data_IF_814127920385
#
_entry.id   IF_814127920385
#
_cell.length_a   1.000
_cell.length_b   1.000
_cell.length_c   1.000
_cell.angle_alpha   90.00
_cell.angle_beta   90.00
_cell.angle_gamma   90.00
#
_symmetry.space_group_name_H-M   'P 1'
#
loop_
_entity.id
_entity.type
_entity.pdbx_description
1 polymer ?
#
# COMPACT_ATOMS: atom_id res chain seq x y z
N UNK A 1 -33.20 -5.78 -37.23
CA UNK A 1 -31.93 -4.96 -36.66
C UNK A 1 -32.23 -3.79 -36.68
N UNK A 2 -32.36 -3.45 -35.54
CA UNK A 2 -32.69 -2.48 -33.91
C UNK A 2 -31.36 -2.49 -33.13
N UNK A 3 -30.62 -1.38 -33.36
CA UNK A 3 -29.40 -0.96 -32.52
C UNK A 3 -30.06 -0.64 -30.70
N UNK A 4 -29.28 -1.42 -29.75
CA UNK A 4 -30.04 -1.16 -28.24
C UNK A 4 -29.56 0.16 -27.90
N UNK A 5 -30.08 0.73 -27.54
CA UNK A 5 -30.07 2.06 -26.63
C UNK A 5 -28.42 2.35 -25.66
N UNK A 6 -28.48 3.61 -25.84
CA UNK A 6 -26.81 3.58 -25.25
C UNK A 6 -26.58 3.73 -23.28
N UNK A 7 -27.26 2.93 -23.22
CA UNK A 7 -26.94 2.59 -21.53
C UNK A 7 -25.60 2.42 -21.45
N UNK A 8 -24.81 1.86 -22.33
CA UNK A 8 -23.05 1.28 -21.95
C UNK A 8 -22.20 2.28 -21.50
N UNK A 9 -22.72 3.43 -21.74
CA UNK A 9 -21.58 4.04 -21.12
C UNK A 9 -21.76 4.48 -19.74
N UNK A 10 -22.78 4.43 -19.13
CA UNK A 10 -23.10 4.91 -17.99
C UNK A 10 -22.60 3.69 -16.60
N UNK A 11 -22.49 2.49 -17.11
CA UNK A 11 -22.50 1.29 -16.74
C UNK A 11 -20.66 1.07 -16.66
N UNK A 12 -20.28 1.36 -17.30
CA UNK A 12 -18.52 1.78 -16.89
C UNK A 12 -18.08 2.64 -16.26
N UNK A 13 -18.76 4.21 -16.44
CA UNK A 13 -17.91 5.08 -16.02
C UNK A 13 -18.15 5.51 -14.04
N UNK A 14 -19.65 4.90 -14.11
CA UNK A 14 -20.05 4.90 -12.20
C UNK A 14 -19.08 3.94 -11.07
N UNK A 15 -18.04 3.03 -11.84
CA UNK A 15 -17.82 2.13 -11.48
C UNK A 15 -16.17 2.48 -11.62
N UNK A 16 -15.97 3.10 -12.53
CA UNK A 16 -14.28 3.22 -12.50
C UNK A 16 -14.20 4.70 -12.13
N UNK A 17 -15.50 6.07 -12.18
CA UNK A 17 -14.97 7.13 -11.73
C UNK A 17 -14.89 7.39 -9.95
N UNK A 18 -15.36 6.33 -9.24
CA UNK A 18 -15.39 6.27 -8.21
C UNK A 18 -14.06 5.53 -7.83
N UNK A 19 -13.53 4.73 -8.15
CA UNK A 19 -11.93 3.99 -8.24
C UNK A 19 -10.91 4.85 -8.32
N UNK A 20 -10.86 5.34 -9.92
CA UNK A 20 -9.68 6.32 -10.15
C UNK A 20 -9.46 7.97 -10.01
N UNK A 21 -10.79 7.95 -9.19
CA UNK A 21 -10.38 9.26 -8.88
C UNK A 21 -9.80 9.60 -7.30
N UNK A 22 -9.40 8.35 -6.71
CA UNK A 22 -8.87 8.04 -5.64
C UNK A 22 -7.71 7.65 -5.10
N UNK A 23 -7.33 7.44 -6.40
CA UNK A 23 -5.57 6.97 -6.46
C UNK A 23 -4.19 8.11 -6.96
N UNK A 24 -4.78 9.05 -6.81
CA UNK A 24 -3.54 10.44 -6.58
C UNK A 24 -2.98 10.02 -4.95
N UNK A 25 -1.96 10.41 -4.92
CA UNK A 25 -0.95 9.81 -3.68
C UNK A 25 -1.37 11.31 -3.09
N UNK A 26 -2.52 10.05 -1.51
CA UNK A 26 -2.79 11.66 -0.72
C UNK A 26 -1.67 12.36 0.11
N UNK A 27 -1.29 12.86 -0.34
CA UNK A 27 -0.17 14.16 -0.01
C UNK A 27 -0.02 15.33 -1.05
N UNK A 28 -0.35 15.19 -2.10
CA UNK A 28 -0.91 16.58 -2.39
C UNK A 28 -2.00 17.34 -2.17
N UNK A 29 -2.67 17.20 -1.29
CA UNK A 29 -3.42 17.75 -1.39
C UNK A 29 -2.92 18.99 -0.37
N UNK A 30 -2.18 20.33 -0.68
CA UNK A 30 -2.39 21.32 -0.56
C UNK A 30 -4.12 21.66 0.23
N UNK A 31 -4.08 21.88 1.43
CA UNK A 31 -5.22 22.28 2.00
C UNK A 31 -5.04 23.88 1.56
N UNK A 32 -5.82 24.55 0.59
CA UNK A 32 -5.89 25.58 0.60
C UNK A 32 -7.02 25.78 2.05
N UNK A 33 -6.14 26.73 2.88
CA UNK A 33 -6.48 27.39 4.73
C UNK A 33 -6.60 28.65 4.13
N UNK A 34 -8.29 28.42 3.24
CA UNK A 34 -8.91 29.73 3.72
C UNK A 34 -10.31 29.74 4.68
N UNK A 35 -10.30 30.51 5.67
CA UNK A 35 -10.62 30.56 7.05
C UNK A 35 -10.42 30.22 8.09
N UNK A 36 -9.48 30.93 8.64
CA UNK A 36 -9.72 31.69 10.52
C UNK A 36 -9.39 33.00 10.25
N UNK A 37 -10.29 33.87 10.65
CA UNK A 37 -9.47 35.32 10.85
C UNK A 37 -9.69 35.50 12.33
N UNK A 38 -8.64 36.36 12.53
CA UNK A 38 -8.21 37.16 13.87
C UNK A 38 -8.59 36.31 15.12
N UNK A 39 -7.04 35.88 15.46
CA UNK A 39 -6.34 36.68 16.65
C UNK A 39 -5.08 35.95 16.99
N UNK A 40 -3.80 36.58 16.41
CA UNK A 40 -2.28 36.21 16.37
C UNK A 40 -1.28 36.34 15.59
N UNK A 41 -1.90 37.43 14.92
CA UNK A 41 -1.22 37.47 13.79
C UNK A 41 0.58 38.22 13.80
N UNK A 42 0.49 38.67 15.06
CA UNK A 42 1.47 39.80 15.37
C UNK A 42 3.16 39.24 16.01
N UNK A 43 3.10 37.54 16.08
CA UNK A 43 4.21 36.84 16.52
C UNK A 43 5.38 36.50 15.88
N UNK A 44 5.06 36.22 14.09
CA UNK A 44 6.00 35.63 13.07
C UNK A 44 6.78 36.22 12.65
N UNK A 45 6.55 37.64 12.52
CA UNK A 45 7.87 38.75 12.32
C UNK A 45 8.89 38.53 12.87
N UNK A 46 8.81 38.91 14.39
CA UNK A 46 9.82 38.05 15.34
C UNK A 46 11.12 37.37 14.61
N UNK A 47 10.33 36.25 14.39
CA UNK A 47 11.58 34.70 13.92
C UNK A 47 11.35 34.85 12.44
N UNK A 48 11.11 36.05 11.84
CA UNK A 48 11.87 35.94 10.34
C UNK A 48 12.78 35.50 9.52
N UNK A 49 13.89 36.55 10.35
CA UNK A 49 15.10 36.31 9.96
C UNK A 49 15.57 35.06 9.81
N UNK A 50 15.55 34.57 11.69
CA UNK A 50 15.96 32.94 11.75
C UNK A 50 15.12 31.98 10.81
N UNK A 51 13.84 32.31 10.47
CA UNK A 51 12.93 31.59 9.19
C UNK A 51 14.25 31.35 7.86
N UNK A 52 14.23 32.68 7.71
CA UNK A 52 15.02 32.72 6.22
C UNK A 52 16.72 32.05 6.07
N UNK A 53 17.04 32.29 7.60
CA UNK A 53 18.26 31.89 7.42
C UNK A 53 18.83 30.57 7.32
N UNK A 54 17.58 29.54 8.39
CA UNK A 54 17.47 27.98 7.84
C UNK A 54 16.85 27.82 6.79
N UNK A 55 16.01 28.67 6.35
CA UNK A 55 15.06 28.19 4.90
C UNK A 55 16.81 28.29 3.64
N UNK A 56 17.36 29.34 3.98
CA UNK A 56 18.37 29.24 2.51
C UNK A 56 19.68 28.90 3.10
N UNK A 57 19.53 27.65 4.14
CA UNK A 57 20.82 27.03 4.43
C UNK A 57 22.25 27.89 4.93
N UNK A 58 21.39 29.31 5.36
CA UNK A 58 22.43 30.34 6.27
C UNK A 58 22.90 29.53 7.53
N UNK A 59 23.83 28.82 8.21
CA UNK A 59 24.08 28.56 9.37
C UNK A 59 24.24 29.44 10.43
N UNK A 60 25.05 30.43 9.71
CA UNK A 60 26.21 31.24 10.58
C UNK A 60 25.00 32.34 11.05
N UNK A 61 23.90 32.93 9.99
CA UNK A 61 23.61 33.88 10.41
C UNK A 61 22.60 33.09 11.30
N UNK A 62 21.83 31.96 11.14
CA UNK A 62 20.83 31.44 11.97
C UNK A 62 21.79 31.05 13.37
N UNK A 63 22.51 30.55 13.82
CA UNK A 63 23.69 30.49 14.67
C UNK A 63 24.05 32.01 15.45
N UNK A 64 24.00 32.84 14.51
CA UNK A 64 24.08 34.04 15.35
C UNK A 64 22.76 34.88 16.06
N UNK A 65 21.69 34.64 15.77
CA UNK A 65 20.66 35.07 15.79
C UNK A 65 20.19 33.89 17.44
N UNK A 66 20.19 32.79 17.23
CA UNK A 66 20.20 31.78 18.28
C UNK A 66 20.97 32.32 18.99
N UNK A 67 22.28 32.91 19.15
CA UNK A 67 23.40 33.19 20.14
C UNK A 67 22.57 34.51 21.35
N UNK A 68 21.88 35.10 20.21
CA UNK A 68 21.01 36.37 20.69
C UNK A 68 19.54 36.54 20.87
N UNK A 69 19.34 35.28 21.04
CA UNK A 69 17.71 34.50 20.90
C UNK A 69 17.96 33.48 21.58
N UNK A 70 18.24 32.68 22.69
CA UNK A 70 18.12 31.51 22.96
C UNK A 70 16.99 30.57 22.86
N UNK A 71 15.93 31.02 23.80
CA UNK A 71 14.58 30.48 23.08
C UNK A 71 13.85 30.36 21.80
N UNK A 72 14.66 31.32 20.97
CA UNK A 72 14.24 31.11 19.55
C UNK A 72 14.43 29.45 18.61
N UNK A 73 15.23 28.90 19.37
CA UNK A 73 15.15 27.11 19.23
C UNK A 73 14.41 26.36 19.43
N UNK A 74 13.62 26.76 20.29
CA UNK A 74 11.97 25.70 20.16
C UNK A 74 11.04 26.45 20.01
N UNK A 75 11.36 27.85 19.19
CA UNK A 75 10.27 28.61 18.98
C UNK A 75 9.28 27.60 17.39
N UNK A 76 7.92 28.56 17.47
CA UNK A 76 7.31 28.16 16.41
C UNK A 76 7.57 29.58 15.35
N UNK A 77 8.40 28.95 13.58
CA UNK A 77 8.89 29.79 13.24
C UNK A 77 7.46 30.61 11.87
N UNK A 78 6.51 29.36 11.70
CA UNK A 78 5.64 30.04 10.76
C UNK A 78 3.63 29.07 11.21
N UNK A 79 3.14 29.88 10.06
CA UNK A 79 1.48 29.94 10.43
C UNK A 79 1.58 28.29 10.52
N UNK A 80 1.88 27.29 10.45
CA UNK A 80 1.66 26.23 10.60
C UNK A 80 2.24 25.52 11.84
N UNK A 81 3.15 26.30 12.49
CA UNK A 81 3.53 25.69 13.84
C UNK A 81 4.91 25.12 13.33
N UNK A 82 5.77 25.32 12.59
CA UNK A 82 7.06 25.22 12.03
C UNK A 82 8.04 25.40 13.24
N UNK A 83 8.77 25.02 13.59
CA UNK A 83 10.37 24.86 14.76
C UNK A 83 11.72 24.96 13.52
N UNK A 84 12.22 25.92 13.88
CA UNK A 84 13.52 26.00 13.04
C UNK A 84 14.32 24.11 12.42
N UNK A 85 13.74 23.15 13.31
CA UNK A 85 13.72 21.95 13.09
C UNK A 85 13.19 21.00 12.03
N UNK A 86 12.33 21.62 11.66
CA UNK A 86 11.13 21.01 10.86
C UNK A 86 11.48 21.65 9.64
N UNK A 87 11.82 22.74 9.55
CA UNK A 87 12.32 23.37 8.57
C UNK A 87 13.58 22.68 7.61
N UNK A 88 14.61 22.41 8.55
CA UNK A 88 15.53 21.62 8.15
C UNK A 88 15.73 20.45 8.12
N UNK A 89 14.42 19.94 8.66
CA UNK A 89 14.29 18.77 8.04
C UNK A 89 13.25 17.99 6.99
N UNK A 90 12.58 19.18 6.62
CA UNK A 90 11.89 19.06 5.19
C UNK A 90 12.49 19.67 4.19
N UNK A 91 13.87 20.40 4.47
CA UNK A 91 14.90 20.66 3.37
C UNK A 91 15.49 19.99 3.13
N UNK A 92 15.75 18.85 4.01
CA UNK A 92 16.80 17.80 3.79
C UNK A 92 17.72 18.51 4.36
N UNK A 93 18.53 19.08 5.21
CA UNK A 93 19.76 20.10 5.59
C UNK A 93 20.16 18.99 6.66
N UNK A 94 21.00 18.16 6.65
CA UNK A 94 21.85 17.20 7.87
C UNK A 94 22.76 18.13 8.48
N UNK A 95 23.66 18.83 7.94
CA UNK A 95 24.30 19.92 8.29
C UNK A 95 23.54 20.55 9.65
N UNK A 96 22.36 21.56 9.11
CA UNK A 96 21.87 21.70 10.13
C UNK A 96 21.35 21.47 11.10
N UNK A 97 20.04 20.57 10.80
CA UNK A 97 19.45 19.21 11.74
C UNK A 97 20.85 19.32 12.83
N UNK A 98 22.19 18.50 12.25
CA UNK A 98 22.86 18.32 13.34
C UNK A 98 23.56 19.10 14.12
N UNK A 99 23.51 20.26 14.07
CA UNK A 99 23.67 21.21 14.93
C UNK A 99 22.30 21.86 15.52
N UNK A 100 21.45 22.26 15.21
CA UNK A 100 20.20 22.73 15.83
C UNK A 100 19.96 21.46 16.64
N UNK A 101 19.81 20.07 16.52
CA UNK A 101 19.88 19.12 17.30
C UNK A 101 20.88 18.88 18.52
N UNK A 102 21.99 19.69 18.28
CA UNK A 102 22.79 19.67 19.39
C UNK A 102 22.29 20.62 20.24
N UNK A 103 22.10 22.04 19.90
CA UNK A 103 21.67 23.11 20.69
C UNK A 103 20.31 22.92 21.11
N UNK A 104 19.18 21.99 20.72
CA UNK A 104 17.61 22.07 21.62
C UNK A 104 18.01 21.29 22.45
N UNK A 105 17.17 21.78 23.35
CA UNK A 105 16.83 20.73 24.85
C UNK A 105 16.05 19.34 24.26
N UNK A 106 16.00 18.32 24.74
CA UNK A 106 15.70 16.64 24.61
C UNK A 106 13.76 16.63 24.58
N UNK A 107 13.39 17.72 25.24
CA UNK A 107 12.08 17.64 24.86
C UNK A 107 11.95 18.98 24.09
N UNK A 108 12.63 19.72 23.37
CA UNK A 108 12.19 20.48 22.38
C UNK A 108 12.10 19.54 20.75
N UNK A 109 12.67 18.71 20.81
CA UNK A 109 12.77 17.59 19.50
C UNK A 109 11.08 17.41 19.26
N UNK A 110 10.25 17.41 20.37
CA UNK A 110 8.71 16.57 20.63
C UNK A 110 7.87 17.60 20.13
N UNK A 111 8.39 18.68 19.97
CA UNK A 111 7.49 19.74 19.60
C UNK A 111 6.62 19.60 18.67
N UNK A 112 5.56 19.67 18.17
CA UNK A 112 4.69 19.48 16.84
C UNK A 112 3.89 20.62 16.29
N UNK A 113 4.07 20.55 14.93
CA UNK A 113 3.57 21.69 14.27
C UNK A 113 1.33 21.76 14.82
N UNK A 114 1.18 22.41 13.93
CA UNK A 114 -0.11 22.61 14.54
C UNK A 114 -1.01 21.59 14.71
N UNK A 115 -0.76 20.71 12.97
CA UNK A 115 -1.13 19.27 12.61
C UNK A 115 -0.61 17.84 13.63
N UNK A 116 0.02 18.41 14.44
CA UNK A 116 0.44 16.98 15.56
C UNK A 116 1.60 16.23 14.73
N UNK A 117 2.86 16.98 13.89
CA UNK A 117 3.63 16.03 12.89
C UNK A 117 4.85 17.06 13.90
N UNK A 118 5.67 16.02 13.97
CA UNK A 118 7.38 16.47 14.43
C UNK A 118 8.34 16.32 13.57
N UNK A 119 9.40 16.67 13.54
CA UNK A 119 10.34 17.11 12.61
C UNK A 119 10.83 15.81 11.89
N UNK A 120 10.82 14.49 13.41
CA UNK A 120 10.91 13.27 12.47
C UNK A 120 9.98 12.97 12.05
N UNK A 121 8.75 13.18 11.72
CA UNK A 121 7.66 13.01 11.06
C UNK A 121 8.39 13.46 9.19
N UNK A 122 8.61 14.83 9.63
CA UNK A 122 8.94 15.22 8.10
C UNK A 122 9.97 14.54 6.96
N UNK A 123 11.07 13.65 8.52
CA UNK A 123 11.95 12.82 7.08
C UNK A 123 11.23 11.89 6.12
N UNK A 124 10.19 11.48 6.26
CA UNK A 124 9.31 10.66 5.43
C UNK A 124 9.38 11.45 4.19
N UNK A 125 9.24 12.95 4.15
CA UNK A 125 9.02 13.36 2.62
C UNK A 125 10.90 13.33 2.22
N UNK A 126 11.71 13.29 2.49
CA UNK A 126 12.86 13.47 2.02
C UNK A 126 13.44 12.54 1.80
N UNK A 127 13.41 10.90 2.85
CA UNK A 127 13.56 9.95 2.87
C UNK A 127 15.36 10.00 3.39
N UNK A 128 15.80 11.10 4.26
CA UNK A 128 16.97 10.85 5.55
C UNK A 128 17.32 10.37 6.36
N UNK A 129 17.79 9.31 6.30
CA UNK A 129 18.07 8.20 7.38
C UNK A 129 18.85 9.18 8.02
N UNK A 130 20.19 9.90 7.49
CA UNK A 130 20.93 10.66 8.66
C UNK A 130 20.42 11.55 9.68
N UNK A 131 19.14 12.42 8.83
CA UNK A 131 18.36 13.13 9.88
C UNK A 131 17.46 12.78 10.73
N UNK A 132 16.90 11.37 10.63
CA UNK A 132 16.17 10.45 11.61
C UNK A 132 17.20 9.91 12.64
N UNK A 133 18.31 8.98 12.05
CA UNK A 133 19.20 9.21 13.12
C UNK A 133 19.93 9.91 14.26
N UNK A 134 20.27 11.37 13.75
CA UNK A 134 20.53 11.93 14.74
C UNK A 134 19.44 12.79 15.28
N UNK A 135 18.27 12.50 15.26
CA UNK A 135 17.07 12.94 15.97
C UNK A 135 16.71 11.70 17.17
N UNK A 136 16.55 10.72 16.82
CA UNK A 136 16.07 9.53 17.46
C UNK A 136 17.55 9.12 18.45
N UNK A 137 18.89 9.21 18.14
CA UNK A 137 20.06 9.08 18.97
C UNK A 137 19.70 10.34 20.01
N UNK A 138 19.20 11.19 19.86
CA UNK A 138 18.81 12.16 20.70
C UNK A 138 17.36 11.68 21.71
N UNK A 139 16.58 11.36 21.00
CA UNK A 139 14.91 11.63 21.87
C UNK A 139 14.54 10.13 21.18
N UNK A 140 14.47 8.75 21.65
CA UNK A 140 13.65 7.84 21.38
C UNK A 140 12.09 7.93 21.38
N UNK A 141 11.40 9.08 22.27
CA UNK A 141 10.44 8.93 22.34
C UNK A 141 9.44 10.10 21.37
N UNK A 142 10.55 10.38 20.13
CA UNK A 142 9.84 10.78 18.85
C UNK A 142 9.48 9.83 18.13
N UNK A 143 9.74 8.31 18.22
CA UNK A 143 9.29 7.33 17.73
C UNK A 143 7.69 6.62 18.23
N UNK A 144 7.27 7.21 19.57
CA UNK A 144 6.12 7.25 19.51
C UNK A 144 4.86 8.32 19.58
N UNK A 145 5.55 9.78 19.19
CA UNK A 145 4.58 10.81 19.34
C UNK A 145 3.99 10.55 17.70
N UNK A 146 2.43 10.94 18.38
CA UNK A 146 1.31 10.84 17.16
C UNK A 146 1.10 11.92 16.74
N UNK A 147 0.99 12.05 15.46
CA UNK A 147 0.74 13.23 14.54
C UNK A 147 -1.40 13.04 14.61
N UNK A 148 -2.31 14.38 14.42
CA UNK A 148 -3.04 14.22 14.50
C UNK A 148 -4.14 13.41 13.81
N UNK A 149 -3.61 12.21 13.02
CA UNK A 149 -4.04 11.20 12.30
C UNK A 149 -4.00 9.65 13.52
N UNK A 150 -3.41 10.60 14.57
CA UNK A 150 -2.80 9.00 15.38
C UNK A 150 -1.67 8.34 15.31
N UNK A 151 -1.09 9.01 13.91
CA UNK A 151 0.06 8.56 12.85
C UNK A 151 1.59 8.56 14.02
N UNK A 152 1.99 7.32 14.35
CA UNK A 152 3.40 7.22 14.47
C UNK A 152 4.10 7.62 13.49
N UNK A 153 5.53 8.21 13.56
CA UNK A 153 6.11 8.21 12.69
C UNK A 153 6.31 7.26 11.50
N UNK A 154 7.02 5.92 12.01
CA UNK A 154 7.10 4.49 10.86
C UNK A 154 5.55 4.75 10.26
N UNK A 155 4.45 4.80 10.44
CA UNK A 155 3.65 4.61 9.48
C UNK A 155 3.47 5.87 8.39
N UNK A 156 3.88 6.98 8.53
CA UNK A 156 4.25 7.99 8.07
C UNK A 156 4.91 7.61 6.50
N UNK A 157 6.16 7.15 7.40
CA UNK A 157 6.79 6.66 6.20
C UNK A 157 6.40 5.68 5.16
N UNK A 158 5.55 5.02 5.42
CA UNK A 158 5.01 3.82 4.80
C UNK A 158 4.28 4.35 3.65
N UNK A 159 3.12 5.30 4.26
CA UNK A 159 2.66 6.31 3.45
C UNK A 159 3.25 6.69 2.05
N UNK A 160 4.55 7.62 2.90
CA UNK A 160 4.93 8.02 1.84
C UNK A 160 6.42 7.10 0.96
N UNK A 161 5.96 5.46 0.69
CA UNK A 161 7.04 4.83 0.70
C UNK A 161 7.90 4.94 0.61
N UNK A 162 8.81 5.42 1.75
CA UNK A 162 10.30 5.36 1.95
C UNK A 162 10.91 4.57 2.44
N UNK A 163 10.96 3.54 1.25
CA UNK A 163 11.45 1.81 2.13
C UNK A 163 12.77 2.19 2.67
N UNK A 164 13.51 3.10 2.86
CA UNK A 164 14.68 3.34 3.21
C UNK A 164 14.37 3.27 5.01
N UNK A 165 13.99 4.76 4.48
CA UNK A 165 13.63 5.17 5.90
C UNK A 165 12.74 4.23 6.85
N UNK A 166 11.57 3.70 6.13
CA UNK A 166 10.97 3.03 6.96
C UNK A 166 11.56 2.04 7.70
N UNK A 167 12.53 1.12 6.85
CA UNK A 167 13.03 0.09 7.36
C UNK A 167 14.16 0.31 8.89
N UNK A 168 14.14 1.29 8.87
CA UNK A 168 14.90 2.25 10.08
C UNK A 168 14.53 2.23 10.90
N UNK A 169 13.07 3.01 10.62
CA UNK A 169 12.05 3.50 11.41
C UNK A 169 11.29 2.02 11.96
N UNK A 170 11.10 0.90 11.79
CA UNK A 170 10.79 -0.39 11.87
C UNK A 170 11.30 -1.15 13.11
N UNK A 171 13.06 -0.47 12.65
CA UNK A 171 13.84 -1.61 13.66
C UNK A 171 14.24 -0.61 14.94
N UNK A 172 13.64 0.55 14.96
CA UNK A 172 14.07 1.39 16.55
C UNK A 172 12.67 1.71 16.99
N UNK A 173 11.35 1.56 16.16
CA UNK A 173 9.92 2.08 16.77
C UNK A 173 9.66 0.56 17.87
N UNK A 174 9.22 0.78 18.95
CA UNK A 174 8.78 0.11 19.53
C UNK A 174 7.32 -0.69 18.88
N UNK A 175 7.48 -2.23 18.92
CA UNK A 175 6.48 -2.91 18.30
C UNK A 175 5.41 -3.02 19.00
N UNK A 176 4.57 -2.87 20.36
CA UNK A 176 3.84 -2.63 20.46
C UNK A 176 2.74 -1.13 20.31
N UNK A 177 3.13 -0.05 19.22
CA UNK A 177 2.58 0.82 18.84
C UNK A 177 2.11 0.40 17.23
N UNK A 178 2.18 -0.97 17.41
CA UNK A 178 1.65 -1.45 15.54
C UNK A 178 0.77 -2.84 16.52
N UNK A 179 0.39 -3.08 18.14
CA UNK A 179 -0.44 -3.70 18.37
C UNK A 179 -2.07 -3.31 18.29
N UNK A 180 -2.71 -4.24 17.65
CA UNK A 180 -4.13 -3.92 17.11
C UNK A 180 -4.88 -3.19 18.55
N UNK A 181 -4.27 -3.57 19.36
CA UNK A 181 -5.43 -2.67 20.89
C UNK A 181 -4.50 -1.28 20.94
N UNK A 182 -3.73 -0.83 20.83
CA UNK A 182 -2.71 0.01 20.70
C UNK A 182 -3.22 1.50 19.79
N UNK A 183 -4.12 0.94 18.82
CA UNK A 183 -4.89 2.14 18.06
C UNK A 183 -4.85 1.72 16.46
N UNK A 184 -5.14 2.63 15.53
CA UNK A 184 -5.12 2.14 14.10
C UNK A 184 -3.82 2.52 13.06
N UNK A 185 -2.27 2.14 13.62
CA UNK A 185 -1.34 2.15 13.16
C UNK A 185 -1.21 1.25 12.86
N UNK A 186 -0.90 -0.19 13.60
CA UNK A 186 -0.86 -1.59 13.03
C UNK A 186 -1.34 -1.51 11.52
N UNK A 187 -2.76 -1.59 11.66
CA UNK A 187 -3.40 -1.63 10.50
C UNK A 187 -2.83 -0.39 9.29
N UNK A 188 -3.28 0.39 9.28
CA UNK A 188 -2.73 1.42 8.47
C UNK A 188 -1.00 1.22 8.05
N UNK A 189 0.04 0.84 9.04
CA UNK A 189 1.07 0.36 8.31
C UNK A 189 1.21 -0.38 7.41
N UNK A 190 0.46 -1.65 8.04
CA UNK A 190 0.06 -2.76 6.65
C UNK A 190 -0.48 -2.52 6.06
N UNK A 191 -1.75 -1.71 5.85
CA UNK A 191 -2.15 -1.06 4.35
C UNK A 191 -1.47 -0.64 3.62
N UNK A 192 -0.39 0.32 4.21
CA UNK A 192 0.49 1.19 3.41
C UNK A 192 1.35 0.31 3.11
N UNK A 193 2.13 -1.11 3.70
CA UNK A 193 3.12 -1.70 3.49
C UNK A 193 2.44 -2.41 2.08
N UNK A 194 1.41 -2.85 1.79
CA UNK A 194 1.01 -4.15 0.51
C UNK A 194 1.09 -2.65 -0.58
N UNK A 195 0.37 -1.67 -0.24
CA UNK A 195 0.38 -0.58 -1.26
C UNK A 195 1.59 -0.17 -1.97
N UNK A 196 3.00 -0.49 -1.03
CA UNK A 196 4.24 -0.13 -1.21
C UNK A 196 4.90 -1.28 -2.06
N UNK A 197 4.22 -2.20 -2.25
CA UNK A 197 4.86 -3.79 -2.54
C UNK A 197 5.95 -4.34 -1.24
N UNK A 198 5.74 -4.05 -0.25
CA UNK A 198 6.74 -3.65 0.86
C UNK A 198 6.07 -5.79 1.44
N UNK A 199 6.35 -6.83 1.46
CA UNK A 199 5.58 -7.95 1.62
C UNK A 199 6.58 -8.27 2.62
N UNK A 200 7.73 -8.48 2.91
CA UNK A 200 8.59 -9.09 3.76
C UNK A 200 8.28 -8.58 5.43
N UNK A 201 8.06 -7.17 5.24
CA UNK A 201 7.86 -6.36 6.44
C UNK A 201 6.23 -6.87 6.70
N UNK A 202 5.82 -6.56 5.76
CA UNK A 202 4.12 -7.12 6.13
C UNK A 202 3.93 -8.54 7.19
N UNK A 203 4.90 -9.45 6.09
CA UNK A 203 4.91 -10.75 6.93
C UNK A 203 5.05 -10.81 8.38
N UNK A 204 6.09 -10.06 8.78
CA UNK A 204 6.53 -10.18 10.15
C UNK A 204 5.81 -9.40 10.68
N UNK A 205 4.65 -8.40 10.72
CA UNK A 205 4.79 -7.90 11.22
C UNK A 205 2.95 -8.54 11.45
N UNK A 206 2.66 -9.17 10.63
CA UNK A 206 1.24 -10.37 10.44
C UNK A 206 1.59 -11.50 11.37
N UNK A 207 2.72 -11.91 11.26
CA UNK A 207 3.17 -13.00 12.50
C UNK A 207 3.22 -12.78 13.83
N UNK A 208 3.45 -11.45 14.17
CA UNK A 208 3.52 -10.93 15.43
C UNK A 208 2.10 -10.15 15.63
N UNK A 209 1.50 -9.83 14.66
CA UNK A 209 -0.11 -9.65 15.69
C UNK A 209 -0.92 -10.25 14.32
N UNK A 210 -1.73 -11.36 14.70
CA UNK A 210 -2.11 -12.18 13.71
C UNK A 210 -3.48 -11.13 13.66
N UNK A 211 -4.06 -10.51 14.43
CA UNK A 211 -5.92 -9.86 14.84
C UNK A 211 -5.33 -8.56 13.78
N UNK A 212 -4.13 -8.88 13.13
CA UNK A 212 -4.29 -7.20 11.74
C UNK A 212 -4.65 -7.91 10.76
N UNK A 213 -4.34 -9.26 10.69
CA UNK A 213 -5.99 -9.80 9.69
C UNK A 213 -6.94 -9.33 9.07
N UNK A 214 -7.47 -8.65 9.73
CA UNK A 214 -8.91 -8.22 9.88
C UNK A 214 -9.15 -7.28 10.28
N UNK A 215 -8.29 -6.46 10.74
CA UNK A 215 -8.34 -4.96 11.47
C UNK A 215 -8.46 -3.64 10.30
N UNK A 216 -9.28 -2.99 9.98
CA UNK A 216 -9.73 -2.45 9.41
C UNK A 216 -8.59 -0.99 9.26
N UNK A 217 -8.21 -0.25 8.85
CA UNK A 217 -7.32 0.67 8.63
C UNK A 217 -8.70 1.97 8.42
N UNK A 218 -7.78 3.49 8.71
CA UNK A 218 -8.92 4.37 8.87
C UNK A 218 -9.99 4.52 7.38
N UNK A 219 -9.74 4.10 6.56
CA UNK A 219 -10.47 4.15 5.68
C UNK A 219 -11.27 3.11 5.67
N UNK A 220 -11.44 2.12 6.47
CA UNK A 220 -11.94 0.75 6.59
C UNK A 220 -11.28 -0.23 6.09
N UNK A 221 -10.22 -0.21 5.40
CA UNK A 221 -10.03 -1.31 3.99
C UNK A 221 -8.86 -2.56 4.93
N UNK A 222 -9.06 -3.48 5.17
CA UNK A 222 -8.23 -4.59 5.21
C UNK A 222 -7.10 -5.29 4.41
N UNK A 223 -6.30 -5.76 5.11
CA UNK A 223 -4.93 -6.00 4.30
C UNK A 223 -5.86 -7.27 3.05
N UNK A 224 -6.77 -7.87 3.20
CA UNK A 224 -7.68 -8.83 2.67
C UNK A 224 -8.23 -8.23 1.09
N UNK A 225 -8.51 -7.05 1.70
CA UNK A 225 -9.24 -6.11 0.55
C UNK A 225 -8.06 -5.59 -0.36
N UNK A 226 -7.37 -5.12 0.29
CA UNK A 226 -5.85 -4.27 -0.45
C UNK A 226 -5.14 -5.56 -1.27
N UNK A 227 -5.40 -6.85 -0.94
CA UNK A 227 -4.38 -7.98 -1.69
C UNK A 227 -5.43 -7.79 -3.12
N UNK A 228 -6.43 -7.98 -2.71
CA UNK A 228 -7.53 -8.37 -3.83
C UNK A 228 -7.62 -7.21 -5.06
N UNK A 229 -6.95 -5.69 -4.84
CA UNK A 229 -7.43 -4.63 -5.78
C UNK A 229 -6.11 -4.46 -6.43
N UNK A 230 -5.01 -5.61 -6.28
CA UNK A 230 -3.51 -5.34 -6.92
C UNK A 230 -3.24 -6.27 -7.29
N UNK A 231 -3.80 -6.49 -8.33
CA UNK A 231 -3.67 -7.66 -9.17
C UNK A 231 -1.91 -7.80 -10.04
N UNK A 232 -1.05 -6.72 -9.74
CA UNK A 232 -0.08 -7.20 -10.13
C UNK A 232 0.87 -7.16 -9.02
N UNK A 233 0.67 -7.71 -7.96
CA UNK A 233 0.90 -8.44 -6.79
C UNK A 233 1.18 -10.28 -7.04
N UNK A 234 0.02 -10.46 -7.97
CA UNK A 234 0.30 -11.56 -8.36
C UNK A 234 0.54 -12.07 -9.55
N UNK A 235 1.64 -13.75 -10.27
CA UNK A 235 0.96 -13.99 -11.35
C UNK A 235 0.22 -13.95 -12.48
N UNK A 236 -0.80 -14.13 -11.87
CA UNK A 236 -1.97 -14.19 -12.53
C UNK A 236 -2.56 -12.86 -13.32
N UNK A 237 -2.03 -11.56 -12.49
CA UNK A 237 -2.58 -10.63 -12.60
C UNK A 237 -1.83 -9.41 -14.17
N UNK A 238 -0.26 -10.17 -14.24
CA UNK A 238 0.69 -9.71 -14.76
C UNK A 238 0.78 -10.32 -15.82
N UNK A 239 1.27 -9.43 -17.09
CA UNK A 239 1.30 -10.54 -18.77
C UNK A 239 2.57 -10.90 -18.70
N UNK A 240 3.08 -12.15 -19.12
CA UNK A 240 4.52 -12.04 -19.74
C UNK A 240 4.63 -12.48 -21.33
N UNK A 241 5.29 -11.79 -22.23
CA UNK A 241 5.28 -12.41 -23.37
C UNK A 241 5.95 -14.22 -22.96
N UNK A 242 6.36 -14.86 -24.09
CA UNK A 242 7.08 -16.09 -24.15
C UNK A 242 8.22 -15.95 -23.37
N UNK A 243 9.00 -15.47 -24.11
CA UNK A 243 10.33 -15.53 -23.06
C UNK A 243 10.23 -14.81 -22.26
N UNK A 244 9.52 -14.18 -21.47
CA UNK A 244 9.55 -13.15 -20.10
C UNK A 244 9.09 -14.76 -19.01
N UNK A 245 7.82 -15.53 -19.87
CA UNK A 245 7.25 -16.52 -18.89
C UNK A 245 8.51 -17.66 -18.75
N UNK A 246 8.98 -17.82 -19.87
CA UNK A 246 10.17 -19.47 -19.75
C UNK A 246 11.36 -18.66 -18.71
N UNK A 247 11.85 -17.70 -18.81
CA UNK A 247 12.32 -17.21 -17.55
C UNK A 247 12.04 -17.02 -16.54
N UNK A 248 10.57 -16.20 -16.29
CA UNK A 248 10.22 -16.86 -14.73
C UNK A 248 9.87 -17.72 -14.02
N UNK A 249 9.63 -18.84 -15.12
CA UNK A 249 9.66 -20.48 -14.58
C UNK A 249 10.94 -20.84 -14.07
N UNK A 250 11.73 -20.23 -14.91
CA UNK A 250 12.93 -20.99 -14.52
C UNK A 250 13.76 -20.10 -13.15
N UNK A 251 13.22 -19.08 -12.75
CA UNK A 251 14.19 -18.26 -11.64
C UNK A 251 13.77 -19.27 -10.30
N UNK A 252 14.95 -19.73 -9.75
CA UNK A 252 14.69 -19.93 -8.23
C UNK A 252 14.09 -18.78 -7.37
N UNK A 253 13.03 -19.34 -6.65
CA UNK A 253 13.07 -18.11 -5.45
C UNK A 253 12.71 -19.09 -4.66
N UNK A 254 13.26 -19.03 -3.75
CA UNK A 254 13.13 -19.84 -2.21
C UNK A 254 12.41 -18.88 -0.96
N UNK A 255 11.50 -18.84 -0.34
CA UNK A 255 11.62 -18.36 0.76
C UNK A 255 12.06 -19.02 2.07
N UNK A 256 13.53 -18.37 2.50
CA UNK A 256 14.11 -18.85 3.65
C UNK A 256 12.68 -18.97 4.96
N UNK A 257 12.55 -19.85 5.49
CA UNK A 257 11.67 -20.27 6.35
C UNK A 257 11.60 -18.99 7.35
N UNK A 258 10.63 -18.58 8.05
CA UNK A 258 9.85 -17.75 8.88
C UNK A 258 10.10 -17.75 10.40
N UNK A 259 10.88 -18.77 10.36
CA UNK A 259 11.61 -19.86 11.80
C UNK A 259 12.52 -18.57 12.65
N UNK A 260 12.15 -18.34 13.85
CA UNK A 260 12.45 -17.43 14.42
C UNK A 260 13.04 -18.27 15.46
N UNK A 261 14.58 -17.15 15.50
CA UNK A 261 15.77 -17.25 16.79
C UNK A 261 15.64 -15.91 17.42
N UNK A 262 14.91 -15.36 18.00
CA UNK A 262 15.04 -14.27 18.72
C UNK A 262 16.54 -14.34 19.72
N UNK A 263 17.95 -13.79 19.08
CA UNK A 263 18.80 -13.19 19.62
C UNK A 263 19.69 -12.47 18.36
N UNK A 264 19.87 -11.39 18.29
CA UNK A 264 21.34 -10.77 17.84
C UNK A 264 21.39 -11.07 16.22
N UNK A 265 21.20 -10.07 15.43
CA UNK A 265 21.78 -8.52 15.03
C UNK A 265 20.53 -7.64 13.78
N UNK A 266 20.38 -7.09 14.05
CA UNK A 266 19.07 -5.74 14.13
C UNK A 266 19.26 -5.12 12.94
N UNK A 267 20.16 -5.55 11.70
CA UNK A 267 20.03 -5.33 10.42
C UNK A 267 19.90 -6.17 9.43
N UNK A 268 19.88 -7.19 9.28
CA UNK A 268 19.78 -8.05 8.39
C UNK A 268 19.05 -9.20 8.93
N UNK A 269 17.83 -9.45 8.38
CA UNK A 269 17.27 -10.62 7.40
C UNK A 269 15.62 -10.69 7.84
N UNK A 270 14.93 -9.40 7.06
CA UNK A 270 13.64 -9.80 6.35
C UNK A 270 13.77 -10.75 5.63
N UNK A 271 12.71 -11.78 5.35
CA UNK A 271 12.87 -12.90 4.48
C UNK A 271 13.95 -12.60 3.27
N UNK A 272 15.06 -13.34 3.26
CA UNK A 272 16.19 -13.42 2.63
C UNK A 272 15.94 -14.38 0.70
N UNK A 273 15.41 -14.01 0.05
CA UNK A 273 15.55 -15.05 -0.93
C UNK A 273 16.14 -15.44 -1.06
N UNK A 274 17.29 -16.65 -1.17
CA UNK A 274 18.00 -17.36 -1.34
C UNK A 274 18.12 -17.45 -2.58
N UNK A 275 19.24 -16.40 -3.55
CA UNK A 275 19.76 -16.43 -4.63
C UNK A 275 20.44 -17.91 -5.65
N UNK A 276 20.18 -19.02 -5.40
CA UNK A 276 21.16 -20.16 -6.19
C UNK A 276 21.85 -19.77 -7.30
N UNK A 277 22.85 -20.36 -7.38
CA UNK A 277 23.79 -20.32 -8.61
C UNK A 277 24.60 -18.82 -9.00
N UNK A 278 25.90 -19.05 -9.41
CA UNK A 278 26.87 -18.16 -9.79
C UNK A 278 26.37 -17.74 -11.59
N UNK A 279 25.52 -19.20 -11.83
CA UNK A 279 24.95 -18.21 -12.96
C UNK A 279 23.57 -17.11 -13.39
N UNK A 280 22.85 -17.01 -12.22
CA UNK A 280 22.00 -16.56 -12.09
C UNK A 280 21.94 -14.98 -11.41
N UNK A 281 23.55 -15.02 -10.64
CA UNK A 281 23.58 -13.89 -10.48
C UNK A 281 24.45 -12.89 -11.67
N UNK A 282 25.36 -13.96 -12.33
CA UNK A 282 26.03 -13.11 -13.35
C UNK A 282 24.76 -12.81 -14.69
N UNK A 283 23.40 -13.86 -14.24
CA UNK A 283 22.39 -13.44 -15.85
C UNK A 283 21.67 -12.28 -14.75
N UNK A 284 21.44 -11.93 -13.74
CA UNK A 284 21.43 -10.64 -12.85
C UNK A 284 21.82 -9.38 -13.25
N UNK A 285 23.36 -9.20 -13.49
CA UNK A 285 23.89 -8.17 -13.26
C UNK A 285 24.23 -7.71 -15.25
N UNK A 286 24.34 -8.86 -15.87
CA UNK A 286 24.41 -9.00 -17.39
C UNK A 286 23.24 -8.44 -18.08
N UNK A 287 21.84 -9.09 -17.60
CA UNK A 287 20.97 -8.67 -18.44
C UNK A 287 19.61 -8.09 -17.69
N UNK A 288 19.56 -6.74 -17.94
CA UNK A 288 18.66 -5.54 -16.89
C UNK A 288 17.20 -6.72 -16.80
N UNK A 289 16.42 -6.75 -17.56
CA UNK A 289 15.27 -7.44 -18.01
C UNK A 289 15.22 -9.03 -17.45
N UNK A 290 16.57 -9.84 -16.87
CA UNK A 290 16.23 -10.68 -16.30
C UNK A 290 15.88 -10.40 -14.47
N UNK A 291 16.86 -9.19 -13.94
CA UNK A 291 17.08 -8.65 -12.38
C UNK A 291 15.34 -8.34 -12.43
N UNK A 292 14.48 -7.46 -12.95
CA UNK A 292 12.94 -7.16 -13.17
C UNK A 292 12.30 -8.15 -12.96
N UNK A 293 12.42 -9.10 -13.77
CA UNK A 293 11.54 -10.53 -13.91
C UNK A 293 11.45 -11.46 -11.96
N UNK A 294 12.94 -10.99 -11.31
CA UNK A 294 13.37 -11.90 -10.54
C UNK A 294 12.75 -11.31 -9.80
N UNK A 295 12.96 -9.76 -9.26
CA UNK A 295 12.42 -8.69 -8.40
C UNK A 295 10.87 -8.99 -8.68
N UNK A 296 10.38 -8.79 -9.69
CA UNK A 296 8.62 -9.66 -9.91
C UNK A 296 8.22 -10.65 -8.97
N UNK A 297 8.98 -11.69 -9.46
CA UNK A 297 8.79 -13.14 -8.80
C UNK A 297 8.58 -13.23 -7.40
N UNK A 298 10.01 -12.27 -6.61
CA UNK A 298 9.88 -12.51 -5.49
C UNK A 298 8.60 -11.75 -5.10
N UNK A 299 8.31 -10.41 -5.11
CA UNK A 299 6.87 -9.98 -4.64
C UNK A 299 5.79 -10.91 -4.56
N UNK A 300 5.63 -11.26 -6.01
CA UNK A 300 4.58 -12.61 -6.19
C UNK A 300 4.20 -13.78 -5.03
N UNK A 301 5.85 -14.39 -5.03
CA UNK A 301 6.21 -15.51 -4.27
C UNK A 301 5.59 -14.94 -2.18
N UNK A 302 6.00 -13.93 -2.23
CA UNK A 302 5.20 -12.97 -0.75
C UNK A 302 4.33 -12.60 -0.35
N UNK A 303 3.84 -11.52 -1.66
CA UNK A 303 1.96 -11.79 -1.90
C UNK A 303 1.10 -12.95 -1.46
N UNK A 304 1.53 -14.10 -2.23
CA UNK A 304 1.14 -15.13 -2.16
C UNK A 304 1.15 -15.89 -0.86
N UNK A 305 2.38 -15.74 -0.34
CA UNK A 305 2.55 -16.53 1.11
C UNK A 305 1.78 -15.85 2.13
N UNK A 306 1.67 -14.03 1.70
CA UNK A 306 0.83 -13.36 3.01
C UNK A 306 -0.80 -14.23 2.69
N UNK A 307 -1.32 -14.05 1.48
CA UNK A 307 -2.63 -14.76 1.09
C UNK A 307 -2.70 -16.31 2.32
N UNK A 308 -1.57 -16.91 1.87
CA UNK A 308 -1.70 -18.55 2.70
C UNK A 308 -1.88 -18.62 3.89
N UNK A 309 -0.98 -16.99 4.70
CA UNK A 309 -1.03 -17.18 6.29
C UNK A 309 -2.41 -16.20 6.80
N UNK A 310 -3.10 -15.68 5.76
CA UNK A 310 -4.17 -14.80 6.23
C UNK A 310 -5.36 -15.72 6.20
N UNK A 311 -5.63 -16.63 5.12
CA UNK A 311 -7.06 -17.38 4.88
C UNK A 311 -7.43 -18.48 5.64
N UNK A 312 -6.63 -19.03 6.30
CA UNK A 312 -6.65 -19.83 7.47
C UNK A 312 -7.50 -19.31 9.05
N UNK A 313 -6.75 -17.92 8.76
CA UNK A 313 -7.38 -17.19 10.14
C UNK A 313 -8.78 -16.36 10.08
N UNK A 314 -9.26 -16.07 8.32
CA UNK A 314 -10.71 -16.34 7.85
C UNK A 314 -11.61 -17.45 7.99
N UNK A 315 -11.46 -18.65 8.00
CA UNK A 315 -12.14 -19.82 8.21
C UNK A 315 -12.34 -19.88 9.75
N UNK A 316 -12.26 -19.28 10.73
CA UNK A 316 -12.74 -19.09 11.90
C UNK A 316 -13.36 -17.99 12.03
N UNK A 317 -13.24 -17.58 11.15
CA UNK A 317 -14.73 -16.43 11.71
C UNK A 317 -16.22 -16.36 11.38
N UNK A 318 -17.05 -15.89 12.17
CA UNK A 318 -18.81 -16.41 11.17
C UNK A 318 -18.94 -15.61 9.74
N UNK A 319 -20.18 -15.36 9.87
CA UNK A 319 -20.72 -15.25 8.36
C UNK A 319 -20.48 -13.44 8.09
N UNK A 320 -21.19 -12.93 9.71
CA UNK A 320 -21.05 -11.65 9.84
C UNK A 320 -19.93 -10.94 10.17
N UNK A 321 -18.63 -12.00 10.62
CA UNK A 321 -17.51 -11.29 10.83
C UNK A 321 -16.65 -11.19 9.67
N UNK A 322 -16.96 -12.34 8.77
CA UNK A 322 -16.10 -12.35 7.15
C UNK A 322 -16.56 -11.22 6.18
N UNK A 323 -17.65 -10.47 6.41
CA UNK A 323 -18.63 -9.35 5.77
C UNK A 323 -17.77 -8.10 6.37
N UNK A 324 -17.53 -7.83 7.63
CA UNK A 324 -16.87 -6.96 8.39
C UNK A 324 -15.34 -7.21 7.62
N UNK A 325 -14.81 -8.28 7.72
CA UNK A 325 -13.27 -8.14 7.49
C UNK A 325 -13.38 -7.58 5.89
N UNK A 326 -14.29 -7.95 4.84
CA UNK A 326 -14.02 -7.43 3.91
C UNK A 326 -13.76 -8.91 2.73
N UNK A 327 -13.84 -9.67 3.14
CA UNK A 327 -14.35 -10.96 2.36
C UNK A 327 -14.79 -11.31 1.15
N UNK A 328 -15.95 -10.68 1.34
CA UNK A 328 -17.18 -10.31 0.02
C UNK A 328 -16.42 -9.51 -1.31
N UNK A 329 -15.93 -9.14 -0.59
CA UNK A 329 -15.65 -7.78 -1.44
C UNK A 329 -14.05 -8.34 -2.01
N UNK A 330 -13.38 -9.04 -1.58
CA UNK A 330 -12.21 -9.45 -1.56
C UNK A 330 -12.15 -10.64 -2.52
N UNK A 331 -13.22 -11.67 -2.60
CA UNK A 331 -13.61 -12.37 -3.54
C UNK A 331 -13.95 -12.09 -4.94
N UNK A 332 -14.92 -11.20 -5.19
CA UNK A 332 -15.38 -10.44 -5.99
C UNK A 332 -14.63 -9.55 -6.71
N UNK A 333 -13.68 -8.77 -6.16
CA UNK A 333 -12.32 -8.51 -6.39
C UNK A 333 -11.31 -9.39 -7.37
N UNK A 334 -10.97 -10.31 -6.96
CA UNK A 334 -10.32 -11.30 -7.08
C UNK A 334 -10.82 -12.11 -8.48
N UNK A 335 -12.21 -12.54 -8.50
CA UNK A 335 -12.57 -12.77 -9.96
C UNK A 335 -12.69 -11.35 -10.73
N UNK A 336 -13.11 -10.26 -10.84
CA UNK A 336 -12.81 -9.50 -11.41
C UNK A 336 -11.82 -8.97 -12.04
N UNK A 337 -10.28 -9.43 -11.15
CA UNK A 337 -9.37 -9.06 -11.85
C UNK A 337 -8.60 -10.09 -12.27
N UNK A 338 -8.67 -11.23 -12.07
CA UNK A 338 -8.71 -12.45 -12.58
C UNK A 338 -7.01 -13.01 -11.72
N UNK A 339 -7.58 -12.76 -10.63
CA UNK A 339 -6.27 -13.14 -9.30
C UNK A 339 -6.56 -14.74 -9.07
N UNK A 340 -6.16 -15.35 -9.64
CA UNK A 340 -6.63 -16.98 -9.60
C UNK A 340 -6.06 -17.66 -8.44
N UNK A 341 -4.85 -17.48 -8.04
CA UNK A 341 -4.06 -17.65 -6.66
C UNK A 341 -4.66 -17.17 -6.02
N UNK A 342 -5.25 -16.23 -5.38
CA UNK A 342 -6.19 -15.84 -4.50
C UNK A 342 -7.11 -15.90 -4.66
N UNK A 343 -7.93 -16.35 -5.14
CA UNK A 343 -9.48 -16.55 -5.57
C UNK A 343 -9.56 -18.35 -4.66
N UNK A 344 -8.44 -18.95 -5.17
CA UNK A 344 -8.41 -20.55 -5.10
C UNK A 344 -7.94 -20.38 -3.26
N UNK A 345 -7.17 -19.43 -2.99
CA UNK A 345 -6.81 -19.88 -1.50
C UNK A 345 -8.14 -19.29 -0.67
N UNK A 346 -8.79 -18.32 -1.31
CA UNK A 346 -10.72 -18.01 -0.21
C UNK A 346 -11.86 -19.02 -0.11
N UNK A 347 -11.63 -19.21 -1.65
CA UNK A 347 -12.69 -20.59 -1.53
C UNK A 347 -12.11 -21.96 -0.89
N UNK A 348 -10.95 -22.25 -0.57
CA UNK A 348 -10.51 -22.93 0.24
C UNK A 348 -10.52 -23.01 1.71
N UNK A 349 -10.63 -21.79 1.43
CA UNK A 349 -10.39 -21.93 3.49
C UNK A 349 -11.63 -21.38 4.28
N UNK A 350 -12.95 -20.47 3.04
CA UNK A 350 -13.48 -20.15 3.70
C UNK A 350 -15.22 -20.51 2.09
N UNK A 351 -15.87 -21.75 2.12
CA UNK A 351 -16.28 -22.41 1.21
C UNK A 351 -17.61 -21.54 0.61
N UNK A 352 -18.34 -20.80 1.64
CA UNK A 352 -19.46 -19.92 1.61
C UNK A 352 -19.19 -18.84 0.50
N UNK A 353 -18.13 -18.32 0.29
CA UNK A 353 -17.83 -16.47 -0.34
C UNK A 353 -18.20 -17.24 -2.02
N UNK A 354 -18.17 -19.05 -2.28
CA UNK A 354 -18.67 -19.09 -3.79
C UNK A 354 -20.06 -18.45 -3.80
N UNK A 355 -21.26 -18.48 -2.99
CA UNK A 355 -22.56 -17.73 -3.08
C UNK A 355 -22.66 -16.16 -3.01
N UNK A 356 -21.13 -15.14 -3.25
CA UNK A 356 -20.78 -14.15 -3.39
C UNK A 356 -21.42 -13.07 -4.38
N UNK A 357 -22.28 -12.29 -4.50
CA UNK A 357 -23.17 -11.35 -5.43
C UNK A 357 -22.52 -9.72 -5.22
N UNK A 358 -22.16 -9.61 -6.26
CA UNK A 358 -21.82 -7.68 -6.30
C UNK A 358 -23.51 -6.83 -5.97
N UNK A 359 -23.44 -5.94 -5.65
CA UNK A 359 -24.64 -4.73 -5.85
C UNK A 359 -25.94 -5.02 -6.87
N UNK A 360 -25.24 -5.64 -7.87
CA UNK A 360 -26.34 -6.03 -9.23
C UNK A 360 -26.96 -7.40 -8.86
N UNK A 361 -26.12 -8.37 -8.05
CA UNK A 361 -26.97 -9.34 -7.88
C UNK A 361 -26.16 -10.20 -8.75
N UNK A 362 -25.12 -9.75 -9.72
CA UNK A 362 -24.25 -10.62 -10.18
C UNK A 362 -23.65 -11.93 -9.38
N UNK A 363 -23.09 -13.10 -9.86
CA UNK A 363 -22.16 -13.60 -9.09
C UNK A 363 -20.74 -13.83 -9.55
N UNK A 364 -20.39 -14.26 -8.65
CA UNK A 364 -18.44 -14.98 -8.85
C UNK A 364 -18.30 -15.30 -10.45
N UNK A 365 -19.41 -15.73 -11.41
CA UNK A 365 -18.99 -16.81 -12.51
C UNK A 365 -19.44 -15.78 -13.52
N UNK A 366 -20.54 -14.71 -13.29
CA UNK A 366 -20.87 -13.72 -14.17
C UNK A 366 -20.09 -12.76 -14.41
N UNK A 367 -19.24 -12.94 -13.18
CA UNK A 367 -18.23 -11.26 -13.59
C UNK A 367 -17.13 -11.64 -13.80
N UNK A 368 -16.56 -12.99 -13.76
CA UNK A 368 -15.58 -13.81 -14.35
C UNK A 368 -15.74 -13.43 -16.02
N UNK A 369 -16.90 -14.12 -16.37
CA UNK A 369 -17.47 -13.46 -18.10
C UNK A 369 -17.45 -12.07 -18.54
N UNK A 370 -17.73 -11.66 -17.94
CA UNK A 370 -17.48 -10.14 -18.00
C UNK A 370 -16.30 -9.44 -18.13
N UNK A 371 -15.83 -9.99 -16.77
CA UNK A 371 -13.93 -9.51 -17.54
C UNK A 371 -13.03 -10.36 -17.79
N UNK A 372 -13.70 -11.47 -18.41
CA UNK A 372 -12.88 -12.33 -19.48
C UNK A 372 -11.65 -13.20 -18.75
N UNK A 373 -12.23 -13.53 -17.45
CA UNK A 373 -11.01 -13.97 -16.48
C UNK A 373 -11.11 -15.80 -17.21
N UNK A 374 -10.59 -16.35 -17.91
CA UNK A 374 -10.76 -17.50 -18.01
C UNK A 374 -10.21 -18.71 -17.08
N UNK A 375 -9.22 -17.90 -16.42
CA UNK A 375 -8.47 -19.42 -15.14
C UNK A 375 -10.24 -19.21 -14.28
N UNK A 376 -10.54 -18.29 -13.72
CA UNK A 376 -11.69 -17.98 -12.91
C UNK A 376 -12.94 -19.19 -13.25
N UNK A 377 -13.64 -18.53 -14.44
CA UNK A 377 -14.55 -19.36 -15.30
C UNK A 377 -14.05 -20.73 -15.39
N UNK A 378 -12.69 -21.28 -15.40
CA UNK A 378 -12.46 -22.57 -16.18
C UNK A 378 -12.59 -23.45 -14.56
N UNK A 379 -12.32 -22.91 -13.46
CA UNK A 379 -12.25 -23.41 -11.84
C UNK A 379 -13.61 -23.27 -11.55
N UNK A 380 -13.83 -22.62 -11.73
CA UNK A 380 -15.42 -22.53 -11.17
C UNK A 380 -15.98 -23.58 -11.87
N UNK A 381 -16.27 -23.75 -12.91
CA UNK A 381 -16.57 -24.47 -13.86
C UNK A 381 -16.52 -26.16 -13.69
N UNK A 382 -15.21 -26.54 -13.17
CA UNK A 382 -14.66 -27.61 -12.65
C UNK A 382 -15.75 -27.94 -11.57
N UNK A 383 -16.01 -27.30 -10.09
CA UNK A 383 -17.04 -27.21 -9.17
C UNK A 383 -18.13 -28.03 -9.21
N UNK A 384 -18.44 -28.50 -10.25
CA UNK A 384 -19.74 -29.24 -10.38
C UNK A 384 -21.15 -29.00 -10.43
N UNK A 385 -21.07 -27.21 -10.13
CA UNK A 385 -22.27 -25.95 -10.00
C UNK A 385 -22.69 -25.69 -11.19
N UNK A 386 -21.62 -25.60 -12.10
CA UNK A 386 -21.21 -25.09 -13.49
C UNK A 386 -23.23 -24.85 -13.91
N UNK A 387 -24.31 -25.76 -13.85
CA UNK A 387 -25.30 -25.32 -14.77
C UNK A 387 -25.98 -24.32 -13.17
N UNK A 388 -26.01 -24.48 -12.40
CA UNK A 388 -26.48 -23.24 -11.54
C UNK A 388 -26.25 -22.31 -11.51
N UNK A 389 -24.71 -22.02 -11.48
CA UNK A 389 -24.21 -20.89 -11.67
C UNK A 389 -24.85 -20.10 -12.80
N UNK A 390 -24.69 -20.81 -14.36
CA UNK A 390 -24.79 -20.18 -15.61
C UNK A 390 -26.33 -19.95 -15.84
N UNK A 391 -27.05 -20.51 -14.93
CA UNK A 391 -28.56 -20.36 -15.16
C UNK A 391 -29.23 -19.21 -13.93
N UNK A 392 -28.12 -18.52 -13.00
CA UNK A 392 -28.57 -17.73 -12.38
C UNK A 392 -28.33 -16.63 -12.94
N UNK A 393 -29.35 -15.45 -12.58
CA UNK A 393 -29.56 -14.13 -12.76
C UNK A 393 -29.43 -13.14 -12.31
N UNK A 394 -28.65 -11.91 -12.81
CA UNK A 394 -28.43 -10.50 -11.62
C UNK A 394 -29.81 -10.06 -11.35
N UNK A 395 -30.10 -8.88 -10.76
CA UNK A 395 -31.41 -8.19 -10.73
C UNK A 395 -31.99 -8.18 -11.74
N UNK A 396 -30.93 -7.55 -13.16
CA UNK A 396 -31.83 -7.13 -14.04
C UNK A 396 -32.06 -8.13 -14.64
N UNK A 397 -31.96 -9.37 -14.72
CA UNK A 397 -32.36 -10.51 -15.30
C UNK A 397 -31.56 -11.11 -16.21
N UNK A 398 -30.32 -10.42 -16.42
CA UNK A 398 -29.11 -11.16 -17.08
C UNK A 398 -28.69 -12.28 -16.41
N UNK A 399 -28.37 -13.40 -17.37
CA UNK A 399 -27.66 -14.30 -17.17
C UNK A 399 -26.25 -14.35 -17.96
N UNK A 400 -25.64 -15.48 -18.17
CA UNK A 400 -23.93 -15.91 -18.04
C UNK A 400 -23.57 -15.31 -19.71
N UNK A 401 -24.60 -15.77 -20.41
CA UNK A 401 -25.00 -15.51 -21.96
C UNK A 401 -24.88 -13.83 -22.34
N UNK A 402 -25.83 -13.00 -21.30
CA UNK A 402 -25.62 -11.65 -21.55
C UNK A 402 -24.21 -10.62 -21.27
N UNK A 403 -23.78 -11.49 -20.48
CA UNK A 403 -22.70 -10.93 -19.81
C UNK A 403 -21.30 -11.32 -20.90
N UNK A 404 -21.82 -12.42 -21.64
CA UNK A 404 -20.41 -12.69 -22.64
C UNK A 404 -20.73 -11.75 -23.84
N UNK A 405 -21.99 -11.61 -24.05
CA UNK A 405 -22.35 -10.26 -25.41
C UNK A 405 -22.00 -9.16 -24.87
N UNK A 406 -21.69 -8.77 -24.25
CA UNK A 406 -21.27 -7.81 -23.99
C UNK A 406 -19.70 -7.17 -23.98
N UNK A 407 -19.32 -6.13 -24.69
CA UNK A 407 -18.16 -5.38 -25.09
C UNK A 407 -17.15 -5.67 -23.90
N UNK A 408 -15.97 -6.63 -23.84
CA UNK A 408 -14.83 -6.45 -23.11
C UNK A 408 -14.73 -4.94 -22.09
N UNK A 409 -14.14 -4.88 -21.26
CA UNK A 409 -13.93 -3.94 -20.47
C UNK A 409 -12.09 -3.29 -21.08
N UNK A 410 -12.35 -2.16 -20.94
CA UNK A 410 -10.94 -1.22 -22.10
C UNK A 410 -9.76 -1.93 -21.69
N UNK A 411 -9.64 -2.09 -20.42
CA UNK A 411 -8.22 -2.85 -19.53
C UNK A 411 -8.17 -4.11 -20.42
N UNK A 412 -8.99 -4.80 -21.05
CA UNK A 412 -9.34 -6.17 -21.03
C UNK A 412 -8.86 -6.27 -23.11
N UNK A 413 -9.27 -5.31 -23.48
CA UNK A 413 -8.98 -4.89 -24.82
C UNK A 413 -7.87 -3.95 -25.14
N UNK A 414 -7.37 -3.42 -24.76
CA UNK A 414 -6.24 -2.43 -24.44
C UNK A 414 -4.82 -3.63 -24.41
N UNK A 415 -5.15 -4.73 -23.89
CA UNK A 415 -4.56 -6.08 -24.46
C UNK A 415 -4.12 -6.88 -25.23
N UNK A 416 -4.71 -6.03 -26.67
CA UNK A 416 -4.74 -7.28 -28.05
C UNK A 416 -4.46 -5.53 -28.38
N UNK A 417 -3.62 -5.58 -29.53
CA UNK A 417 -3.78 -4.46 -30.70
C UNK A 417 -4.40 -4.62 -31.82
N UNK A 418 -4.93 -3.49 -31.54
CA UNK A 418 -5.99 -3.52 -33.07
C UNK A 418 -7.17 -4.14 -32.76
N UNK A 419 -8.49 -3.27 -33.70
CA UNK A 419 -9.78 -4.08 -33.78
C UNK A 419 -9.89 -5.38 -34.04
N UNK A 420 -9.07 -5.52 -35.32
CA UNK A 420 -9.38 -7.50 -35.67
C UNK A 420 -9.18 -8.09 -35.07
N UNK A 421 -7.78 -8.24 -33.92
CA UNK A 421 -7.37 -8.75 -33.44
C UNK A 421 -7.87 -8.92 -32.33
N UNK A 422 -8.84 -7.95 -31.56
CA UNK A 422 -9.63 -7.87 -30.77
C UNK A 422 -11.10 -8.77 -30.78
N UNK A 423 -11.45 -8.32 -32.30
CA UNK A 423 -12.44 -9.31 -32.23
C UNK A 423 -12.52 -11.10 -32.72
N UNK A 424 -11.33 -10.91 -32.71
CA UNK A 424 -10.77 -12.17 -33.54
C UNK A 424 -10.76 -13.29 -31.97
N UNK A 425 -10.26 -12.20 -30.95
CA UNK A 425 -10.01 -13.04 -29.28
C UNK A 425 -11.58 -13.02 -28.64
N UNK A 426 -12.39 -11.67 -28.49
CA UNK A 426 -13.82 -11.85 -28.57
C UNK A 426 -14.74 -12.90 -29.11
N UNK A 427 -14.71 -13.36 -30.53
CA UNK A 427 -14.89 -14.53 -31.07
C UNK A 427 -14.92 -15.93 -30.15
N UNK A 428 -13.31 -16.01 -29.90
CA UNK A 428 -12.48 -17.22 -29.35
C UNK A 428 -13.07 -17.01 -27.67
N UNK A 429 -13.75 -16.11 -26.95
CA UNK A 429 -14.15 -16.16 -25.85
C UNK A 429 -15.48 -16.77 -25.84
N UNK A 430 -16.03 -16.40 -26.91
CA UNK A 430 -17.60 -16.70 -26.78
C UNK A 430 -18.08 -18.18 -27.12
N UNK A 431 -16.84 -18.92 -28.11
CA UNK A 431 -17.05 -20.44 -28.40
C UNK A 431 -16.56 -21.24 -27.23
#
# INVERSE_FOLDING_TARGET
MAAPPAATDEYLRSSNDAYYSSNEPAIARQENCQGFGDSSFSDYTVYAPLYKAIFHNDWETAKAYLKHNPNAVSARLTSTGDTALHIAAVTGRVHLVKELVQLMPTEALEITTYGGVTALSQTAVTGSIEIAKLMVEKNKNLLRIKNSYNFVPLVVSAINGNEVLLRYLYSETPKEELDPRAGINGAAFLTSLIMADIYDVALDVLQRYPKLATSPDTEGMTIINMLSIKPSAFPSGNRYGFWQQLIYTCIPVELEHLVRDVERDELQKFSQVREHGLVWKALKLLVPGVRQIHEKKVIHVQALELVKVICPQLSNLTDPQLIEAGALSSILNTANFGIIEYFKELINSSPFLITAENMNGAGLMQIAVMNRQEKIYNFMSQMGQKNQMAAGKDNFGHNILHFAGVLAPPFQLDKVSGAALQMQREIQWFQ
#
